data_IF_883503094781
#
_entry.id   IF_883503094781
#
_cell.length_a   1.000
_cell.length_b   1.000
_cell.length_c   1.000
_cell.angle_alpha   90.00
_cell.angle_beta   90.00
_cell.angle_gamma   90.00
#
_symmetry.space_group_name_H-M   'P 1'
#
loop_
_entity.id
_entity.type
_entity.pdbx_description
1 polymer ?
#
# COMPACT_ATOMS: atom_id res chain seq x y z
N UNK A 1 10.68 -2.06 -7.77
CA UNK A 1 10.01 -1.45 -8.77
C UNK A 1 9.13 -0.20 -8.28
N UNK A 2 8.94 0.66 -9.34
CA UNK A 2 8.09 1.67 -9.55
C UNK A 2 6.70 1.72 -9.85
N UNK A 3 5.95 0.85 -9.24
CA UNK A 3 4.37 1.26 -9.43
C UNK A 3 3.78 2.88 -9.55
N UNK A 4 2.90 2.76 -10.43
CA UNK A 4 1.61 3.92 -10.13
C UNK A 4 1.22 3.28 -8.81
N UNK A 5 0.13 4.48 -8.04
CA UNK A 5 -0.54 4.54 -7.10
C UNK A 5 -1.83 3.61 -7.10
N UNK A 6 -2.61 3.31 -8.41
CA UNK A 6 -3.57 2.72 -8.67
C UNK A 6 -3.30 1.01 -8.52
N UNK A 7 -2.18 0.40 -9.14
CA UNK A 7 -1.33 -0.32 -9.49
C UNK A 7 -0.87 -1.22 -8.48
N UNK A 8 0.00 -0.38 -7.68
CA UNK A 8 0.39 -0.47 -6.06
C UNK A 8 -0.96 -0.78 -5.10
N UNK A 9 -1.80 -0.09 -5.03
CA UNK A 9 -2.96 -0.21 -4.34
C UNK A 9 -3.73 -1.51 -4.70
N UNK A 10 -4.08 -1.90 -5.81
CA UNK A 10 -4.74 -3.12 -6.03
C UNK A 10 -4.33 -4.76 -5.79
N UNK A 11 -2.42 -4.66 -5.82
CA UNK A 11 -1.84 -5.16 -5.91
C UNK A 11 -1.49 -5.61 -4.00
N UNK A 12 -1.57 -4.61 -3.27
CA UNK A 12 -1.63 -4.50 -1.91
C UNK A 12 -3.04 -5.52 -1.32
N UNK A 13 -4.25 -5.02 -1.88
CA UNK A 13 -5.24 -5.47 -1.59
C UNK A 13 -5.53 -6.67 -2.24
N UNK A 14 -5.11 -7.55 -3.36
CA UNK A 14 -4.80 -8.53 -3.90
C UNK A 14 -4.31 -9.77 -3.48
N UNK A 15 -3.09 -9.50 -2.99
CA UNK A 15 -2.06 -10.18 -3.03
C UNK A 15 -1.71 -10.18 -1.51
N UNK A 16 -1.64 -8.79 -1.04
CA UNK A 16 -0.88 -8.68 0.24
C UNK A 16 -1.87 -8.29 1.49
N UNK A 17 -3.49 -8.69 0.89
CA UNK A 17 -4.75 -8.46 1.96
C UNK A 17 -4.51 -7.20 2.47
N UNK A 18 -3.72 -5.94 2.12
CA UNK A 18 -3.96 -4.53 2.70
C UNK A 18 -4.91 -3.67 2.03
N UNK A 19 -4.74 -2.56 2.70
CA UNK A 19 -5.85 -1.57 1.79
C UNK A 19 -5.32 -0.59 2.34
N UNK A 20 -5.15 0.06 0.44
CA UNK A 20 -4.15 1.56 0.56
C UNK A 20 -4.48 1.95 -0.16
N UNK A 21 -4.46 3.07 -0.06
CA UNK A 21 -5.60 4.67 -0.76
C UNK A 21 -4.57 5.06 -1.88
N UNK A 22 -4.91 4.80 -2.72
CA UNK A 22 -3.55 5.60 -3.75
C UNK A 22 -3.59 6.89 -4.16
N UNK A 23 -2.46 7.88 -3.84
CA UNK A 23 -2.74 8.88 -3.56
C UNK A 23 -2.61 10.23 -5.19
N UNK A 24 -2.77 9.67 -6.14
CA UNK A 24 -2.56 10.68 -7.66
C UNK A 24 -3.48 11.08 -7.53
N UNK A 25 -4.41 11.48 -6.51
CA UNK A 25 -5.72 13.02 -6.81
C UNK A 25 -5.69 14.11 -5.29
N UNK A 26 -3.86 13.97 -5.00
CA UNK A 26 -3.78 14.39 -3.91
C UNK A 26 -2.96 15.61 -4.05
N UNK A 27 -2.68 16.47 -6.07
CA UNK A 27 -2.14 17.75 -5.95
C UNK A 27 -0.48 17.96 -5.92
N UNK A 28 0.27 16.74 -6.11
CA UNK A 28 1.23 17.01 -6.65
C UNK A 28 1.85 15.87 -7.78
N UNK A 29 2.28 16.40 -8.88
CA UNK A 29 2.90 15.44 -9.75
C UNK A 29 3.30 14.07 -9.58
N UNK A 30 4.55 13.99 -8.09
CA UNK A 30 4.86 12.73 -7.70
C UNK A 30 3.87 12.11 -6.93
N UNK A 31 2.65 12.25 -6.60
CA UNK A 31 1.23 11.90 -5.27
C UNK A 31 1.11 10.35 -6.01
N UNK A 32 1.22 10.24 -7.31
CA UNK A 32 1.11 9.01 -8.04
C UNK A 32 1.93 8.09 -7.49
N UNK A 33 3.20 8.09 -6.95
CA UNK A 33 4.36 7.26 -7.00
C UNK A 33 3.49 6.44 -5.08
N UNK A 34 2.96 7.05 -4.65
CA UNK A 34 2.38 7.18 -3.31
C UNK A 34 1.45 6.25 -2.97
N UNK A 35 1.34 5.54 -1.78
CA UNK A 35 0.13 5.09 -1.50
C UNK A 35 -0.37 5.83 -0.15
N UNK A 36 -1.59 5.81 0.26
CA UNK A 36 -1.77 6.08 2.19
C UNK A 36 -1.86 4.59 2.60
N UNK A 37 -1.51 3.71 3.69
CA UNK A 37 -2.16 3.14 4.54
C UNK A 37 -2.40 4.18 6.28
N UNK A 38 -3.72 3.52 6.53
CA UNK A 38 -4.63 4.41 8.08
C UNK A 38 -4.16 2.83 8.71
N UNK A 39 -3.56 3.48 9.70
CA UNK A 39 -3.30 1.87 11.07
C UNK A 39 -3.74 2.58 12.32
N UNK A 40 -4.62 3.59 12.51
CA UNK A 40 -5.06 4.42 13.41
C UNK A 40 -5.87 3.07 14.60
N UNK A 41 -6.77 2.08 13.46
CA UNK A 41 -7.23 1.21 14.19
C UNK A 41 -7.05 -0.22 14.10
N UNK A 42 -5.92 -0.53 13.79
CA UNK A 42 -5.35 -1.94 13.50
C UNK A 42 -4.20 -2.01 14.33
N UNK A 43 -4.56 -3.57 15.24
CA UNK A 43 -3.79 -4.30 16.28
C UNK A 43 -2.61 -4.47 15.52
N UNK A 44 -2.15 -4.13 16.76
CA UNK A 44 0.18 -4.58 16.85
C UNK A 44 0.29 -5.82 16.02
N UNK A 45 -0.12 -6.42 16.39
CA UNK A 45 -0.19 -8.37 15.89
C UNK A 45 -0.21 -7.87 14.40
N UNK A 46 -1.14 -7.60 14.16
CA UNK A 46 -1.05 -7.11 12.77
C UNK A 46 -0.31 -6.28 11.49
N UNK A 47 -0.36 -5.69 12.08
CA UNK A 47 0.68 -4.55 12.13
C UNK A 47 2.32 -5.20 12.02
N UNK A 48 2.97 -6.05 12.88
CA UNK A 48 3.77 -6.90 12.77
C UNK A 48 3.99 -7.57 11.49
N UNK A 49 3.06 -7.97 10.72
CA UNK A 49 2.93 -8.66 9.72
C UNK A 49 2.84 -7.65 8.15
N UNK A 50 3.02 -6.86 8.68
CA UNK A 50 2.86 -5.99 7.34
C UNK A 50 4.06 -5.94 6.80
N UNK A 51 5.37 -6.16 7.11
CA UNK A 51 6.37 -6.16 5.84
C UNK A 51 6.65 -7.68 4.91
N UNK A 52 5.77 -8.90 5.23
CA UNK A 52 5.84 -10.01 4.87
C UNK A 52 4.74 -9.78 3.79
N UNK A 53 3.44 -9.20 4.28
CA UNK A 53 2.56 -8.77 3.64
C UNK A 53 2.74 -8.12 2.31
N UNK A 54 3.54 -7.23 2.39
CA UNK A 54 4.37 -5.94 1.57
C UNK A 54 4.82 -6.86 0.51
N UNK A 55 6.10 -7.79 0.82
CA UNK A 55 7.21 -8.39 -0.28
C UNK A 55 6.05 -9.37 -1.06
N UNK A 56 5.22 -10.11 -0.50
CA UNK A 56 4.30 -11.16 -0.95
C UNK A 56 3.50 -10.30 -2.35
N UNK A 57 3.09 -8.85 -1.91
CA UNK A 57 2.12 -8.64 -2.74
C UNK A 57 3.04 -7.53 -4.21
N UNK A 58 4.09 -6.97 -3.54
CA UNK A 58 5.09 -5.90 -4.27
C UNK A 58 6.32 -6.57 -4.97
N UNK A 59 6.36 -7.92 -4.67
CA UNK A 59 7.99 -8.47 -4.98
C UNK A 59 9.24 -7.80 -4.51
N UNK A 60 9.84 -8.23 -3.50
CA UNK A 60 11.31 -7.17 -2.87
C UNK A 60 12.03 -8.25 -2.29
#
# INVERSE_FOLDING_TARGET
>A
MGFDSRTASRLLLERGRVAATPMRDWGSESADRFVRLVFSREPVTRLAQLRARLERALGA
#
